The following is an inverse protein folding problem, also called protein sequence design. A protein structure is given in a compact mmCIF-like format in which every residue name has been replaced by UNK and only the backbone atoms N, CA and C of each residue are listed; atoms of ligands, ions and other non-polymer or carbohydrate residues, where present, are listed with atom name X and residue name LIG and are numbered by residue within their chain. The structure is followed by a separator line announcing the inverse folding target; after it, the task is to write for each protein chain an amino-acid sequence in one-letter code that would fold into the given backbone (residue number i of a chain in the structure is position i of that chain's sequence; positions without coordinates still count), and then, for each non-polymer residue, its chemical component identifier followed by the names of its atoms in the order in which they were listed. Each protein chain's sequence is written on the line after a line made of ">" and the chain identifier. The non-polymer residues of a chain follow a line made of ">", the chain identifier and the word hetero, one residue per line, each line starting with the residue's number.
data_IF_221675450699
#
_entry.id   IF_221675450699
#
_cell.length_a   1.000
_cell.length_b   1.000
_cell.length_c   1.000
_cell.angle_alpha   90.00
_cell.angle_beta   90.00
_cell.angle_gamma   90.00
#
_symmetry.space_group_name_H-M   'P 1'
#
loop_
_entity.id
_entity.type
_entity.pdbx_description
1 polymer ?
#
# COMPACT_ATOMS: atom_id res chain seq x y z
N UNK A 1 -24.80 22.41 -37.66
CA UNK A 1 -25.46 21.07 -36.68
C UNK A 1 -24.98 19.68 -37.32
N UNK A 2 -24.54 19.68 -38.83
CA UNK A 2 -24.08 18.42 -39.36
C UNK A 2 -22.77 18.24 -39.28
N UNK A 3 -21.65 19.44 -39.30
CA UNK A 3 -20.29 19.18 -39.48
C UNK A 3 -20.27 18.89 -37.61
N UNK A 4 -20.66 19.33 -36.92
CA UNK A 4 -20.27 19.29 -35.32
C UNK A 4 -20.58 17.45 -34.90
N UNK A 5 -21.75 16.75 -35.62
CA UNK A 5 -21.42 15.51 -35.61
C UNK A 5 -20.92 14.94 -35.86
N UNK A 6 -20.10 15.57 -37.67
CA UNK A 6 -19.07 14.58 -37.98
C UNK A 6 -18.01 14.34 -37.17
N UNK A 7 -17.46 15.60 -36.41
CA UNK A 7 -16.23 15.55 -35.74
C UNK A 7 -16.93 14.73 -34.60
N UNK A 8 -18.13 14.92 -34.28
CA UNK A 8 -18.22 14.02 -32.67
C UNK A 8 -17.82 12.66 -33.04
N UNK A 9 -18.77 12.29 -34.34
CA UNK A 9 -18.19 10.79 -34.82
C UNK A 9 -16.85 10.62 -35.16
N UNK A 10 -16.23 11.37 -35.34
CA UNK A 10 -14.64 10.97 -35.79
C UNK A 10 -13.90 10.62 -34.47
N UNK A 11 -14.03 11.60 -33.56
CA UNK A 11 -13.46 11.55 -31.88
C UNK A 11 -13.70 10.33 -31.10
N UNK A 12 -14.89 9.67 -31.59
CA UNK A 12 -15.44 8.08 -30.78
C UNK A 12 -14.58 6.94 -31.26
N UNK A 13 -14.12 7.19 -32.37
CA UNK A 13 -13.75 6.25 -33.41
C UNK A 13 -11.98 5.77 -32.97
N UNK A 14 -11.27 6.68 -32.44
CA UNK A 14 -9.88 7.20 -31.91
C UNK A 14 -9.54 6.28 -30.56
N UNK A 15 -10.78 5.94 -29.86
CA UNK A 15 -10.59 5.84 -28.71
C UNK A 15 -10.59 4.34 -28.27
N UNK A 16 -9.82 3.17 -29.59
CA UNK A 16 -10.43 2.34 -29.02
C UNK A 16 -8.93 1.44 -28.67
N UNK A 17 -8.13 2.11 -28.31
CA UNK A 17 -6.78 0.65 -28.18
C UNK A 17 -6.30 1.37 -27.20
N UNK A 18 -7.06 1.29 -25.88
CA UNK A 18 -6.34 1.54 -24.52
C UNK A 18 -5.80 0.45 -24.13
N UNK A 19 -4.57 0.00 -24.91
CA UNK A 19 -3.85 -0.94 -23.75
C UNK A 19 -3.52 -0.82 -22.62
N UNK A 20 -3.91 -1.72 -21.92
CA UNK A 20 -3.31 -1.52 -20.81
C UNK A 20 -2.08 -2.02 -19.95
N UNK A 21 -1.22 -1.92 -19.66
CA UNK A 21 0.08 -2.04 -19.41
C UNK A 21 0.38 -3.50 -18.88
N UNK A 22 0.25 -4.57 -19.59
CA UNK A 22 0.60 -5.82 -19.39
C UNK A 22 1.62 -6.01 -19.04
N UNK A 23 2.21 -7.08 -18.46
CA UNK A 23 3.54 -7.58 -18.17
C UNK A 23 4.00 -8.61 -19.09
N UNK A 24 5.12 -8.61 -19.64
CA UNK A 24 5.62 -9.21 -21.09
C UNK A 24 6.34 -10.72 -20.44
N UNK A 25 6.50 -10.40 -18.90
CA UNK A 25 7.07 -12.00 -18.55
C UNK A 25 6.87 -12.08 -17.15
N UNK A 26 6.67 -13.09 -16.63
CA UNK A 26 6.90 -13.37 -15.33
C UNK A 26 7.79 -12.64 -14.28
N UNK A 27 8.96 -12.90 -14.75
CA UNK A 27 10.19 -12.00 -14.17
C UNK A 27 9.91 -10.70 -14.42
N UNK A 28 9.27 -10.15 -15.09
CA UNK A 28 8.97 -8.47 -14.98
C UNK A 28 7.70 -7.70 -13.84
N UNK A 29 6.74 -9.13 -13.82
CA UNK A 29 5.82 -8.90 -12.99
C UNK A 29 5.86 -8.94 -11.52
N UNK A 30 7.34 -10.05 -11.15
CA UNK A 30 7.65 -10.17 -10.24
C UNK A 30 8.92 -9.12 -9.51
N UNK A 31 9.44 -8.96 -10.59
CA UNK A 31 10.07 -7.65 -10.19
C UNK A 31 9.13 -6.49 -9.58
N UNK A 32 8.18 -6.14 -10.38
CA UNK A 32 7.44 -5.09 -10.45
C UNK A 32 6.84 -5.15 -8.84
N UNK A 33 6.61 -5.95 -8.22
CA UNK A 33 5.79 -6.50 -6.98
C UNK A 33 6.70 -6.28 -5.91
N UNK A 34 8.21 -7.31 -6.25
CA UNK A 34 9.80 -7.21 -5.62
C UNK A 34 9.67 -5.55 -5.16
N UNK A 35 9.85 -4.41 -6.11
CA UNK A 35 9.65 -3.37 -5.96
C UNK A 35 9.47 -2.66 -5.15
N UNK A 36 7.80 -2.77 -5.16
CA UNK A 36 6.77 -2.51 -3.85
C UNK A 36 6.98 -3.14 -2.47
N UNK A 37 7.49 -4.37 -2.72
CA UNK A 37 7.82 -4.84 -1.21
C UNK A 37 9.23 -4.40 -0.22
N UNK A 38 9.82 -3.89 -1.41
CA UNK A 38 11.42 -3.82 -0.97
C UNK A 38 11.03 -2.70 -0.17
N UNK A 39 10.20 -1.31 -0.41
CA UNK A 39 10.28 -0.30 0.34
C UNK A 39 9.32 -0.19 1.45
N UNK A 40 8.37 -1.19 1.47
CA UNK A 40 7.33 -1.78 2.82
C UNK A 40 8.89 -2.58 4.13
N UNK A 41 9.61 -2.80 3.46
CA UNK A 41 10.31 -3.81 4.29
C UNK A 41 11.67 -2.84 4.93
N UNK A 42 11.89 -1.92 4.32
CA UNK A 42 12.78 -0.32 4.59
C UNK A 42 12.33 0.06 5.36
N UNK A 43 10.67 0.23 5.25
CA UNK A 43 10.56 1.16 5.99
C UNK A 43 9.43 0.38 7.52
N UNK A 44 9.64 -1.11 7.42
CA UNK A 44 9.11 -2.18 9.03
C UNK A 44 10.46 -2.19 9.81
N UNK A 45 11.77 -2.45 9.17
CA UNK A 45 12.87 -2.13 9.67
C UNK A 45 12.71 -0.95 10.66
N UNK A 46 12.68 0.53 9.37
CA UNK A 46 12.56 1.26 10.53
C UNK A 46 11.83 1.53 11.91
N UNK A 47 10.43 1.42 11.83
CA UNK A 47 9.54 1.05 12.93
C UNK A 47 9.98 0.18 14.02
N UNK A 48 10.38 -0.82 13.33
CA UNK A 48 10.97 -1.97 14.61
C UNK A 48 11.98 -1.52 15.57
N UNK A 49 12.75 -0.74 15.08
CA UNK A 49 14.24 -0.47 15.33
C UNK A 49 13.69 0.67 16.41
N UNK A 50 12.67 1.33 15.91
CA UNK A 50 12.08 2.56 16.46
C UNK A 50 11.38 2.19 17.78
N UNK A 51 10.41 1.30 17.88
CA UNK A 51 9.99 0.55 18.68
C UNK A 51 10.85 -0.12 20.16
N UNK A 52 11.61 -0.87 19.23
CA UNK A 52 12.89 -1.35 20.52
C UNK A 52 13.81 -0.06 21.49
N UNK A 53 14.18 1.13 20.67
CA UNK A 53 14.75 1.49 21.16
C UNK A 53 14.77 3.43 21.36
N UNK A 54 13.21 3.53 20.80
CA UNK A 54 13.19 5.02 20.73
C UNK A 54 12.37 5.46 22.40
N UNK A 55 12.95 6.45 22.79
CA UNK A 55 12.22 6.55 24.44
C UNK A 55 11.05 7.56 24.00
N UNK A 56 10.61 8.12 22.67
CA UNK A 56 9.44 8.95 21.97
C UNK A 56 8.79 8.07 21.38
N UNK A 57 7.44 8.37 21.88
CA UNK A 57 5.95 7.83 21.62
C UNK A 57 6.13 8.45 20.36
N UNK A 58 6.42 10.17 20.14
CA UNK A 58 5.47 10.57 18.82
C UNK A 58 6.84 10.31 17.80
N UNK A 59 7.52 9.64 17.76
CA UNK A 59 8.96 9.04 16.97
C UNK A 59 8.41 8.16 16.86
N UNK A 60 7.49 7.00 17.29
CA UNK A 60 7.28 5.33 16.91
C UNK A 60 6.18 5.41 16.05
N UNK A 61 5.13 6.43 16.48
CA UNK A 61 3.79 7.18 15.87
C UNK A 61 4.38 7.70 14.74
N UNK A 62 5.19 8.53 14.16
CA UNK A 62 5.34 8.51 12.96
C UNK A 62 6.06 7.57 12.06
N UNK A 63 7.05 7.03 13.02
CA UNK A 63 7.57 5.60 11.70
C UNK A 63 6.86 4.72 11.57
N UNK A 64 4.93 4.58 12.38
CA UNK A 64 4.50 3.74 12.23
C UNK A 64 3.36 4.11 11.29
N UNK A 65 2.90 5.87 11.14
CA UNK A 65 2.40 6.33 10.14
C UNK A 65 3.15 6.25 8.68
N UNK A 66 4.64 6.32 8.59
CA UNK A 66 5.60 5.94 7.71
C UNK A 66 5.27 4.52 6.69
N UNK A 67 5.20 3.72 7.67
CA UNK A 67 5.45 2.34 7.37
C UNK A 67 3.62 2.19 7.04
N UNK A 68 2.80 2.44 7.59
CA UNK A 68 1.14 2.59 6.96
C UNK A 68 1.41 3.22 5.58
N UNK A 69 1.38 4.25 5.31
CA UNK A 69 1.68 5.09 4.18
C UNK A 69 2.25 4.14 2.91
N UNK A 70 3.41 3.47 3.28
CA UNK A 70 4.09 2.91 2.27
C UNK A 70 3.24 1.67 1.87
N UNK A 71 2.69 1.18 2.87
CA UNK A 71 1.79 0.08 3.02
C UNK A 71 0.58 0.34 1.75
N UNK A 72 -0.15 1.63 1.98
CA UNK A 72 -1.43 1.98 1.50
C UNK A 72 -0.88 1.89 -0.16
N UNK A 73 0.38 2.88 -0.19
CA UNK A 73 0.73 3.14 -1.69
C UNK A 73 0.93 1.70 -2.40
N UNK A 74 1.69 0.64 -2.00
CA UNK A 74 2.61 -0.57 -2.40
C UNK A 74 0.61 -1.10 -2.65
N UNK A 75 -0.49 -1.02 -2.14
CA UNK A 75 -1.81 -1.87 -1.91
C UNK A 75 -2.15 -1.16 -3.56
N UNK A 76 -2.25 0.27 -3.38
CA UNK A 76 -2.83 1.18 -4.64
C UNK A 76 -2.02 0.95 -5.78
N UNK A 77 -0.79 0.42 -5.93
CA UNK A 77 -0.08 0.36 -7.36
C UNK A 77 -0.22 -1.25 -7.83
N UNK A 78 -0.38 -2.06 -7.01
CA UNK A 78 -0.31 -3.69 -6.96
C UNK A 78 -1.75 -3.70 -7.35
N UNK A 79 -2.90 -2.91 -7.18
CA UNK A 79 -4.07 -3.02 -7.51
C UNK A 79 -4.54 -2.68 -8.59
N UNK A 80 -3.85 -1.38 -9.47
CA UNK A 80 -3.94 -0.97 -10.45
C UNK A 80 -3.52 -1.70 -11.70
N UNK A 81 -2.26 -2.17 -10.74
CA UNK A 81 -1.26 -3.27 -11.99
C UNK A 81 -2.56 -4.16 -12.36
N UNK A 82 -2.00 -5.15 -13.84
CA UNK A 82 -2.45 -6.27 -14.25
C UNK A 82 -1.88 -7.53 -13.58
N UNK A 83 -3.00 -8.08 -13.44
CA UNK A 83 -1.90 -9.77 -13.17
C UNK A 83 -1.11 -10.41 -13.85
N UNK A 84 0.08 -11.02 -14.08
CA UNK A 84 0.46 -11.76 -14.79
C UNK A 84 -0.39 -13.72 -14.76
N UNK A 85 -0.86 -13.86 -16.15
CA UNK A 85 -1.81 -14.79 -15.69
C UNK A 85 -2.52 -15.65 -14.85
N UNK A 86 -3.53 -14.37 -14.99
CA UNK A 86 -4.63 -14.05 -14.00
C UNK A 86 -3.86 -12.88 -12.53
N UNK A 87 -4.86 -13.10 -12.12
CA UNK A 87 -5.05 -12.21 -10.90
C UNK A 87 -4.81 -12.62 -9.22
N UNK A 88 -4.83 -14.24 -9.25
CA UNK A 88 -4.89 -15.43 -8.34
C UNK A 88 -3.23 -14.62 -7.46
N UNK A 89 -2.39 -14.80 -7.91
CA UNK A 89 -0.97 -14.26 -7.25
C UNK A 89 -0.76 -12.48 -6.44
N UNK A 90 -1.68 -11.80 -7.64
CA UNK A 90 -2.09 -10.40 -6.99
C UNK A 90 -3.12 -10.45 -5.78
N UNK A 91 -3.58 -11.37 -5.91
CA UNK A 91 -5.12 -11.17 -5.00
C UNK A 91 -4.82 -11.50 -3.55
N UNK A 92 -3.51 -12.90 -3.84
CA UNK A 92 -2.91 -13.90 -2.29
C UNK A 92 -2.00 -12.11 -1.66
N UNK A 93 -1.03 -11.40 -2.87
CA UNK A 93 -0.37 -10.60 -2.36
C UNK A 93 -1.00 -9.59 -1.62
N UNK A 94 -1.97 -9.22 -2.30
CA UNK A 94 -3.13 -7.79 -1.40
C UNK A 94 -3.51 -8.10 -0.40
N UNK A 95 -4.23 -9.79 -0.65
CA UNK A 95 -4.64 -9.72 1.43
C UNK A 95 -3.74 -10.09 2.57
N UNK A 96 -1.99 -10.46 2.07
CA UNK A 96 -0.86 -10.30 2.95
C UNK A 96 -0.88 -8.87 3.53
N UNK A 97 -0.83 -7.59 2.08
CA UNK A 97 -0.60 -6.64 2.67
C UNK A 97 -1.86 -6.01 3.46
N UNK A 98 -3.08 -5.93 3.30
CA UNK A 98 -4.10 -5.45 3.95
C UNK A 98 -3.95 -6.01 5.37
N UNK A 99 -3.67 -7.34 5.49
CA UNK A 99 -3.77 -8.09 6.68
C UNK A 99 -2.64 -6.97 7.75
N UNK A 100 -1.42 -7.13 7.12
CA UNK A 100 -0.42 -6.16 7.79
C UNK A 100 -0.51 -4.85 7.98
N UNK A 101 -1.51 -4.13 7.24
CA UNK A 101 -2.19 -3.10 7.62
C UNK A 101 -2.74 -2.91 8.54
N UNK A 102 -4.09 -3.54 8.43
CA UNK A 102 -4.79 -4.01 9.45
C UNK A 102 -4.22 -3.81 10.92
N UNK A 103 -3.54 -5.21 10.90
CA UNK A 103 -2.52 -5.11 12.42
C UNK A 103 -2.00 -3.94 12.85
N UNK A 104 -0.78 -3.36 11.97
CA UNK A 104 -0.42 -2.33 12.02
C UNK A 104 -1.38 -0.93 13.04
N UNK A 105 -2.72 -0.74 12.24
CA UNK A 105 -3.66 -0.03 12.46
C UNK A 105 -4.34 -0.41 13.79
N UNK A 106 -4.62 -1.58 14.22
CA UNK A 106 -5.51 -1.53 15.02
C UNK A 106 -4.63 -2.18 16.62
N UNK A 107 -3.39 -3.31 16.43
CA UNK A 107 -2.40 -3.62 17.51
C UNK A 107 -1.99 -2.51 18.38
N UNK A 108 -1.29 -1.58 17.31
CA UNK A 108 -1.16 -0.09 18.41
C UNK A 108 -1.83 0.59 18.94
N UNK A 109 -2.97 0.68 18.46
CA UNK A 109 -4.71 2.01 19.37
C UNK A 109 -4.27 0.55 20.95
N UNK A 110 -4.20 -0.51 20.89
CA UNK A 110 -4.45 -1.12 21.98
C UNK A 110 -3.34 -1.08 22.88
N UNK A 111 -2.14 -0.99 22.30
CA UNK A 111 -0.73 -0.70 23.21
C UNK A 111 -0.60 0.60 23.87
N UNK A 112 -1.43 1.79 23.47
CA UNK A 112 -1.08 3.29 23.54
C UNK A 112 -2.21 3.41 25.13
N UNK A 113 -3.47 2.37 24.33
CA UNK A 113 -4.51 2.44 25.46
C UNK A 113 -3.89 1.76 26.76
N UNK A 114 -3.10 0.78 26.61
CA UNK A 114 -2.35 -0.33 28.28
C UNK A 114 -1.45 0.77 28.36
N UNK A 115 -1.08 1.26 27.80
CA UNK A 115 0.81 2.33 28.44
C UNK A 115 -0.26 3.38 28.89
N UNK A 116 -1.28 4.27 28.52
CA UNK A 116 -2.08 5.48 29.30
C UNK A 116 -2.44 5.02 30.47
N UNK A 117 -2.72 4.11 30.75
CA UNK A 117 -3.61 3.42 31.69
C UNK A 117 -2.47 2.87 32.58
N UNK A 118 -1.04 2.36 32.31
CA UNK A 118 -0.12 1.84 33.32
C UNK A 118 0.30 3.63 34.16
N UNK A 119 0.52 4.44 33.13
CA UNK A 119 0.73 5.90 33.76
C UNK A 119 0.18 6.03 34.52
N UNK A 120 -1.40 6.10 34.02
CA UNK A 120 -1.94 6.80 35.27
C UNK A 120 -1.92 6.31 37.05
N UNK A 121 -2.03 5.15 36.76
CA UNK A 121 -2.27 3.97 38.01
C UNK A 121 -0.33 4.27 38.73
N UNK A 122 0.91 4.77 38.22
CA UNK A 122 1.92 4.93 38.95
C UNK A 122 1.76 6.48 39.32
N UNK A 123 1.02 7.16 39.07
CA UNK A 123 0.73 8.87 39.26
C UNK A 123 -0.54 8.36 40.87
N UNK A 124 -0.64 7.24 41.52
CA UNK A 124 -1.72 7.35 42.13
C UNK A 124 -1.31 6.53 43.65
#
# INVERSE_FOLDING_TARGET
>A
MKNFTRILVLLLVTSASVHSQSFKSAVEYLDFISNEQQDISKNMWRYTKALAHSKSDRTILKRRESMIKTLEKAIANIQKADGYDGDDYKNQVLEYMRLNESLLKHDYAKIVDMKEVAEQSYDL
#
